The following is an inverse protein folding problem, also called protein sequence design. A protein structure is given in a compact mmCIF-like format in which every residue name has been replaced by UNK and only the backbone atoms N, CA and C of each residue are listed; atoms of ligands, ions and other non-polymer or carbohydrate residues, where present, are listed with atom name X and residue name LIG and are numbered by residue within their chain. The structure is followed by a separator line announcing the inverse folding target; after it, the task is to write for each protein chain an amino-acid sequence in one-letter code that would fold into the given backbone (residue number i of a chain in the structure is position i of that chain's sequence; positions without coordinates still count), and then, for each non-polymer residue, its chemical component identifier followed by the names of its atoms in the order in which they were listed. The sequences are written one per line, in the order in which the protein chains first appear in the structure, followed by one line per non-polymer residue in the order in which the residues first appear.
data_IF_562690063525
#
_entry.id   IF_562690063525
#
_cell.length_a   1.000
_cell.length_b   1.000
_cell.length_c   1.000
_cell.angle_alpha   90.00
_cell.angle_beta   90.00
_cell.angle_gamma   90.00
#
_symmetry.space_group_name_H-M   'P 1'
#
loop_
_entity.id
_entity.type
_entity.pdbx_description
1 polymer ?
#
# COMPACT_ATOMS: atom_id res chain seq x y z
N UNK A 1 35.75 -10.32 2.24
CA UNK A 1 35.20 -9.11 2.76
C UNK A 1 34.76 -8.61 2.39
N UNK A 2 34.55 -7.95 1.38
CA UNK A 2 33.66 -6.97 0.76
C UNK A 2 32.13 -6.80 1.15
N UNK A 3 31.90 -8.20 0.16
CA UNK A 3 30.60 -8.92 0.56
C UNK A 3 29.89 -8.68 2.15
N UNK A 4 30.78 -8.97 2.97
CA UNK A 4 30.05 -8.82 4.14
C UNK A 4 29.81 -7.38 5.08
N UNK A 5 30.98 -6.26 4.41
CA UNK A 5 30.69 -4.90 4.32
C UNK A 5 29.13 -4.44 4.07
N UNK A 6 28.93 -4.95 2.81
CA UNK A 6 27.92 -4.56 2.22
C UNK A 6 26.59 -5.16 2.94
N UNK A 7 26.56 -6.54 3.30
CA UNK A 7 25.64 -7.13 4.17
C UNK A 7 25.03 -6.26 5.03
N UNK A 8 26.36 -5.65 6.07
CA UNK A 8 26.34 -5.13 7.16
C UNK A 8 25.57 -3.33 6.63
N UNK A 9 26.08 -3.05 6.19
CA UNK A 9 24.97 -1.75 5.33
C UNK A 9 23.73 -2.20 4.89
N UNK A 10 23.11 -2.99 4.44
CA UNK A 10 21.87 -3.53 4.24
C UNK A 10 20.88 -4.23 5.21
N UNK A 11 21.97 -4.73 6.35
CA UNK A 11 21.03 -4.57 7.69
C UNK A 11 20.87 -3.36 8.59
N UNK A 12 21.23 -2.15 8.51
CA UNK A 12 21.27 -1.00 8.71
C UNK A 12 20.57 -0.03 8.50
N UNK A 13 20.57 -0.02 7.02
CA UNK A 13 19.97 0.88 6.24
C UNK A 13 18.87 -0.37 4.87
N UNK A 14 17.89 -1.03 5.76
CA UNK A 14 17.00 -1.81 4.82
C UNK A 14 15.96 -1.04 3.80
N UNK A 15 16.96 -0.85 3.24
CA UNK A 15 16.44 0.13 1.62
C UNK A 15 16.75 -0.85 0.38
N UNK A 16 15.64 -1.32 -0.04
CA UNK A 16 15.70 -2.17 -1.45
C UNK A 16 16.82 -1.87 -2.62
N UNK A 17 16.98 -0.80 -3.07
CA UNK A 17 17.55 0.32 -3.65
C UNK A 17 19.14 0.32 -3.49
N UNK A 18 19.33 0.22 -1.89
CA UNK A 18 20.76 -0.12 -1.85
C UNK A 18 21.07 -2.02 -2.03
N UNK A 19 20.18 -2.28 -1.65
CA UNK A 19 20.40 -3.86 -1.58
C UNK A 19 20.25 -4.41 -3.51
N UNK A 20 19.31 -3.68 -4.43
CA UNK A 20 19.82 -3.83 -5.76
C UNK A 20 20.65 -3.12 -6.60
N UNK A 21 21.69 -1.85 -5.82
CA UNK A 21 23.14 -1.56 -6.08
C UNK A 21 24.06 -2.63 -5.66
N UNK A 22 24.03 -3.30 -4.42
CA UNK A 22 25.01 -3.88 -3.88
C UNK A 22 24.94 -5.16 -5.06
N UNK A 23 23.70 -5.89 -5.57
CA UNK A 23 23.50 -6.79 -6.10
C UNK A 23 24.36 -6.64 -7.27
N UNK A 24 24.24 -5.43 -7.75
CA UNK A 24 24.61 -4.91 -9.54
C UNK A 24 25.83 -4.90 -9.02
N UNK A 25 26.58 -4.22 -8.19
CA UNK A 25 28.15 -4.46 -8.30
C UNK A 25 28.64 -5.37 -7.65
N UNK A 26 28.19 -6.45 -7.03
CA UNK A 26 28.75 -7.91 -7.08
C UNK A 26 28.85 -8.23 -7.99
N UNK A 27 27.80 -8.86 -9.10
CA UNK A 27 27.26 -9.18 -10.39
C UNK A 27 28.55 -8.25 -11.54
N UNK A 28 29.07 -7.50 -11.55
CA UNK A 28 29.78 -6.99 -12.26
C UNK A 28 31.19 -7.52 -11.77
N UNK A 29 31.67 -7.26 -10.38
CA UNK A 29 32.91 -7.94 -9.99
C UNK A 29 33.20 -9.02 -10.34
N UNK A 30 32.03 -10.33 -10.74
CA UNK A 30 31.97 -11.60 -10.72
C UNK A 30 31.90 -12.16 -12.34
N UNK A 31 30.98 -11.25 -12.97
CA UNK A 31 30.78 -11.81 -14.21
C UNK A 31 31.70 -10.23 -15.49
N UNK A 32 32.12 -9.65 -15.13
CA UNK A 32 32.42 -8.00 -15.86
C UNK A 32 31.22 -7.95 -16.44
N UNK A 33 31.43 -7.89 -18.26
CA UNK A 33 30.48 -6.85 -18.87
C UNK A 33 30.39 -5.75 -18.77
N UNK A 34 29.37 -4.96 -20.25
CA UNK A 34 29.52 -4.13 -20.18
C UNK A 34 28.07 -3.30 -19.35
N UNK A 35 28.52 -2.69 -18.36
CA UNK A 35 27.67 -2.73 -17.19
C UNK A 35 27.08 -0.71 -16.98
N UNK A 36 27.84 0.04 -18.08
CA UNK A 36 27.67 1.57 -18.11
C UNK A 36 26.47 1.77 -18.43
N UNK A 37 25.41 0.84 -19.11
CA UNK A 37 23.99 1.38 -19.52
C UNK A 37 23.47 0.79 -18.20
N UNK A 38 23.74 -0.19 -17.61
CA UNK A 38 22.55 -0.55 -16.71
C UNK A 38 22.65 0.51 -15.13
N UNK A 39 24.32 0.62 -14.93
CA UNK A 39 24.42 2.03 -14.08
C UNK A 39 23.73 3.28 -14.28
N UNK A 40 23.94 3.94 -15.64
CA UNK A 40 23.29 4.81 -15.83
C UNK A 40 21.65 5.05 -15.52
N UNK A 41 20.97 3.81 -15.63
CA UNK A 41 19.59 3.39 -15.21
C UNK A 41 19.68 3.51 -13.86
N UNK A 42 20.07 2.46 -13.26
CA UNK A 42 20.15 2.45 -11.41
C UNK A 42 20.46 3.79 -10.94
N UNK A 43 21.33 4.69 -11.94
CA UNK A 43 21.37 6.63 -10.75
C UNK A 43 19.89 6.90 -11.33
N UNK A 44 19.48 6.85 -12.55
CA UNK A 44 18.86 7.81 -13.05
C UNK A 44 17.36 7.22 -12.21
N UNK A 45 17.13 6.19 -11.72
CA UNK A 45 15.95 5.54 -10.97
C UNK A 45 16.24 6.05 -8.99
N UNK A 46 17.74 6.14 -8.98
CA UNK A 46 17.97 6.47 -7.35
C UNK A 46 17.53 8.30 -7.89
N UNK A 47 17.84 8.79 -8.40
CA UNK A 47 17.66 10.33 -8.57
C UNK A 47 16.33 10.47 -8.55
N UNK A 48 15.31 9.88 -9.45
CA UNK A 48 13.91 9.67 -9.45
C UNK A 48 13.20 9.66 -8.36
N UNK A 49 13.84 8.68 -7.60
CA UNK A 49 13.42 8.02 -6.33
C UNK A 49 13.81 9.05 -5.02
N UNK A 50 14.98 9.40 -4.93
CA UNK A 50 15.06 10.51 -4.13
C UNK A 50 14.50 11.93 -4.22
N UNK A 51 13.89 12.41 -5.45
CA UNK A 51 13.05 13.58 -5.51
C UNK A 51 11.72 13.18 -5.14
N UNK A 52 11.08 11.93 -5.19
CA UNK A 52 9.67 11.54 -4.76
C UNK A 52 9.61 11.90 -3.04
N UNK A 53 10.44 11.33 -2.93
CA UNK A 53 10.68 11.19 -1.36
C UNK A 53 10.64 12.40 -0.29
N UNK A 54 11.53 12.77 -0.92
CA UNK A 54 11.10 14.82 -0.99
C UNK A 54 9.73 15.56 -0.83
N UNK A 55 8.94 14.93 -2.10
CA UNK A 55 7.90 15.64 -2.59
C UNK A 55 7.05 14.64 -1.42
N UNK A 56 7.15 13.67 -1.52
CA UNK A 56 6.09 12.82 -0.29
C UNK A 56 6.17 13.43 0.96
N UNK A 57 7.66 13.78 1.83
CA UNK A 57 7.92 14.23 2.50
C UNK A 57 7.27 15.75 2.93
N UNK A 58 7.35 16.51 2.15
CA UNK A 58 6.63 17.59 1.76
C UNK A 58 5.14 17.94 1.99
N UNK A 59 4.37 17.26 1.28
CA UNK A 59 3.13 17.06 1.32
C UNK A 59 2.60 16.84 3.05
N UNK A 60 3.46 15.42 3.62
CA UNK A 60 3.03 15.25 4.72
C UNK A 60 3.25 15.99 5.70
N UNK A 61 4.47 17.24 5.76
CA UNK A 61 4.92 17.96 6.04
C UNK A 61 3.52 19.04 6.41
N UNK A 62 2.99 19.23 5.16
CA UNK A 62 2.08 20.32 4.89
C UNK A 62 0.48 19.96 5.37
N UNK A 63 0.32 18.58 5.27
CA UNK A 63 -1.02 17.34 5.97
C UNK A 63 -0.53 17.85 7.55
N UNK A 64 0.42 17.81 7.90
CA UNK A 64 0.62 17.93 9.35
C UNK A 64 0.01 19.62 9.75
N UNK A 65 0.58 20.52 9.40
CA UNK A 65 0.14 21.92 9.24
C UNK A 65 -1.21 22.12 9.03
N UNK A 66 -1.91 21.44 8.43
CA UNK A 66 -3.01 21.43 7.52
C UNK A 66 -4.29 21.16 9.03
N UNK A 67 -3.70 19.98 9.43
CA UNK A 67 -4.47 19.25 10.43
C UNK A 67 -4.06 20.03 12.00
N UNK A 68 -3.32 20.68 12.49
CA UNK A 68 -2.81 21.77 13.45
C UNK A 68 -3.43 22.80 13.35
N UNK A 69 -3.84 23.43 12.35
CA UNK A 69 -4.86 24.17 12.07
C UNK A 69 -6.15 23.92 12.29
N UNK A 70 -6.48 23.16 11.39
CA UNK A 70 -7.68 22.08 11.71
C UNK A 70 -8.23 22.19 13.08
N UNK A 71 -7.67 21.23 13.75
CA UNK A 71 -7.62 21.18 15.52
C UNK A 71 -7.74 22.33 16.48
N UNK A 72 -7.13 23.74 15.71
CA UNK A 72 -6.74 25.19 16.28
C UNK A 72 -8.49 25.65 16.01
N UNK A 73 -8.79 25.55 14.84
CA UNK A 73 -9.89 25.49 14.42
C UNK A 73 -11.23 25.49 14.92
N UNK A 74 -11.46 23.92 15.28
CA UNK A 74 -12.08 23.32 15.91
C UNK A 74 -12.48 23.32 17.36
N UNK A 75 -11.78 24.24 17.90
CA UNK A 75 -11.50 24.41 19.50
C UNK A 75 -12.02 26.04 19.19
N UNK A 76 -11.88 26.97 18.33
CA UNK A 76 -12.15 27.85 18.15
C UNK A 76 -14.16 28.18 17.75
N UNK A 77 -14.46 26.65 17.10
CA UNK A 77 -16.19 26.72 17.02
C UNK A 77 -16.51 26.14 18.17
N UNK A 78 -16.05 25.17 18.81
CA UNK A 78 -16.95 24.95 20.14
C UNK A 78 -16.85 25.76 21.17
N UNK A 79 -15.80 26.77 21.08
CA UNK A 79 -15.74 27.73 22.16
C UNK A 79 -16.94 28.95 21.35
N UNK A 80 -17.16 29.05 20.13
CA UNK A 80 -18.42 29.70 20.40
C UNK A 80 -19.59 29.10 20.81
N UNK A 81 -20.05 27.66 20.28
CA UNK A 81 -21.06 26.59 20.64
C UNK A 81 -21.10 26.68 22.21
N UNK A 82 -19.80 26.89 22.79
CA UNK A 82 -20.24 27.08 24.64
C UNK A 82 -20.89 28.72 25.01
N UNK A 83 -20.03 29.68 23.96
CA UNK A 83 -20.63 31.13 23.92
C UNK A 83 -22.27 31.38 23.55
N UNK A 84 -22.71 30.14 22.54
CA UNK A 84 -24.21 30.09 21.88
C UNK A 84 -25.03 29.84 23.53
N UNK A 85 -24.75 28.47 23.93
CA UNK A 85 -25.37 27.68 25.03
C UNK A 85 -25.41 28.77 26.00
N UNK A 86 -24.17 29.65 26.97
CA UNK A 86 -24.29 30.45 27.86
C UNK A 86 -25.68 31.88 27.46
N UNK A 87 -25.30 31.82 26.15
CA UNK A 87 -26.55 33.27 26.06
C UNK A 87 -27.79 32.92 25.94
N UNK A 88 -27.92 31.68 25.57
CA UNK A 88 -29.43 30.87 25.53
C UNK A 88 -29.95 30.46 27.01
N UNK A 89 -29.16 30.61 27.81
CA UNK A 89 -29.14 30.25 29.10
C UNK A 89 -29.64 31.48 29.79
N UNK A 90 -28.79 32.78 29.78
CA UNK A 90 -28.92 33.93 30.11
C UNK A 90 -30.34 34.82 29.57
N UNK A 91 -30.50 34.25 28.28
CA UNK A 91 -31.44 35.02 27.76
C UNK A 91 -33.15 34.54 28.05
N UNK A 92 -33.60 33.30 28.06
CA UNK A 92 -34.40 32.65 28.56
C UNK A 92 -35.01 32.94 30.02
N UNK A 93 -36.12 33.01 29.59
CA UNK A 93 -37.29 33.68 30.95
C UNK A 93 -36.85 32.05 31.92
N UNK A 94 -36.67 30.94 31.43
CA UNK A 94 -36.66 29.78 32.12
C UNK A 94 -35.41 29.33 32.35
N UNK A 95 -34.43 29.14 33.86
CA UNK A 95 -33.06 29.05 33.92
C UNK A 95 -32.52 27.91 33.79
N UNK A 96 -32.07 27.79 32.21
CA UNK A 96 -31.69 26.31 32.37
C UNK A 96 -30.19 26.77 32.29
N UNK A 97 -29.45 26.18 33.30
CA UNK A 97 -28.46 25.43 34.13
C UNK A 97 -27.40 24.13 32.88
N UNK A 98 -27.64 24.48 31.63
CA UNK A 98 -26.75 23.51 30.85
C UNK A 98 -25.80 23.35 30.66
N UNK A 99 -24.89 24.20 31.06
CA UNK A 99 -23.12 24.14 31.17
C UNK A 99 -22.75 23.33 32.55
N UNK A 100 -23.30 23.07 33.61
CA UNK A 100 -23.20 22.79 35.05
C UNK A 100 -23.76 20.98 34.96
N UNK A 101 -24.81 21.10 33.94
CA UNK A 101 -25.31 19.54 33.35
C UNK A 101 -23.86 18.68 33.09
N UNK A 102 -24.04 17.26 34.09
CA UNK A 102 -22.97 16.65 34.25
C UNK A 102 -22.40 15.60 32.58
N UNK A 103 -24.14 15.46 31.96
CA UNK A 103 -23.48 15.23 30.37
C UNK A 103 -23.27 16.45 29.40
N UNK A 104 -23.19 17.85 29.36
CA UNK A 104 -22.45 18.51 28.73
C UNK A 104 -20.77 18.74 29.08
N UNK A 105 -20.70 18.41 30.54
CA UNK A 105 -19.39 18.63 30.83
C UNK A 105 -18.25 17.10 30.52
N UNK A 106 -19.54 15.90 30.08
CA UNK A 106 -18.70 15.03 29.90
C UNK A 106 -18.29 14.94 27.95
N UNK A 107 -19.20 15.31 27.37
CA UNK A 107 -19.41 15.54 26.13
C UNK A 107 -17.84 16.48 25.65
N UNK A 108 -17.96 17.40 26.34
CA UNK A 108 -17.04 18.83 26.36
C UNK A 108 -15.77 18.23 26.49
N UNK A 109 -15.43 17.44 27.43
CA UNK A 109 -14.29 16.70 27.50
C UNK A 109 -14.06 15.74 27.05
N UNK A 110 -14.67 14.65 26.28
CA UNK A 110 -14.13 13.55 25.24
C UNK A 110 -13.92 14.31 24.17
N UNK A 111 -14.39 15.50 23.96
CA UNK A 111 -13.89 16.42 22.65
C UNK A 111 -12.49 16.81 22.72
N UNK A 112 -12.24 17.36 23.79
CA UNK A 112 -10.46 17.44 24.68
C UNK A 112 -10.19 16.35 24.02
N UNK A 113 -10.22 15.56 24.76
CA UNK A 113 -9.22 14.30 24.74
C UNK A 113 -9.18 13.28 23.42
N UNK A 114 -10.16 13.33 22.74
CA UNK A 114 -10.25 13.05 21.40
C UNK A 114 -9.44 14.51 20.12
N UNK A 115 -9.44 15.04 20.30
CA UNK A 115 -8.63 16.37 19.42
C UNK A 115 -7.33 15.96 19.73
N UNK A 116 -7.01 16.15 21.07
CA UNK A 116 -5.69 16.06 21.81
C UNK A 116 -4.56 14.55 21.16
N UNK A 117 -5.66 13.62 21.36
CA UNK A 117 -5.13 12.19 21.10
C UNK A 117 -5.21 11.99 19.35
N UNK A 118 -6.31 12.71 19.15
CA UNK A 118 -5.54 12.78 17.36
C UNK A 118 -4.68 13.63 17.01
N UNK A 119 -4.36 14.52 17.23
CA UNK A 119 -3.66 15.39 16.94
C UNK A 119 -1.92 14.92 17.40
N UNK A 120 -1.84 14.01 18.30
CA UNK A 120 -0.89 12.96 18.77
C UNK A 120 -0.19 12.16 17.97
N UNK A 121 -1.67 11.57 17.67
CA UNK A 121 -1.56 10.19 16.80
C UNK A 121 -0.85 10.65 15.17
N UNK A 122 -1.67 11.97 14.71
CA UNK A 122 -1.06 12.22 13.22
C UNK A 122 0.30 13.09 13.02
N UNK A 123 0.86 13.37 14.70
CA UNK A 123 2.57 13.68 14.62
C UNK A 123 3.30 12.73 14.59
N UNK A 124 2.87 11.96 15.14
CA UNK A 124 3.42 10.55 15.12
C UNK A 124 3.83 9.31 14.24
N UNK A 125 2.61 9.20 13.81
CA UNK A 125 2.51 7.78 12.96
C UNK A 125 2.56 8.40 11.17
N UNK A 126 2.83 9.47 10.89
CA UNK A 126 3.00 9.91 9.56
C UNK A 126 5.19 9.88 9.22
N UNK A 127 5.67 8.84 9.62
CA UNK A 127 6.86 8.06 9.28
C UNK A 127 6.66 8.12 7.38
N UNK A 128 7.84 8.21 6.93
CA UNK A 128 8.23 8.00 5.22
C UNK A 128 9.10 6.09 5.72
N UNK A 129 8.78 5.86 6.50
CA UNK A 129 9.69 4.10 6.54
C UNK A 129 9.29 3.21 5.26
N UNK A 130 8.04 3.36 4.93
CA UNK A 130 7.41 2.32 4.11
C UNK A 130 8.16 2.19 2.81
N UNK A 131 8.14 3.85 2.55
CA UNK A 131 9.24 3.78 1.57
C UNK A 131 10.54 3.41 0.92
N UNK A 132 10.54 3.35 2.49
CA UNK A 132 12.13 2.89 2.38
C UNK A 132 12.54 1.70 2.57
N UNK A 133 11.51 0.93 3.36
CA UNK A 133 11.69 -0.30 3.84
C UNK A 133 11.40 -1.41 2.83
N UNK A 134 12.11 -1.94 2.74
CA UNK A 134 11.80 -3.38 1.68
C UNK A 134 10.99 -4.11 2.40
N UNK A 135 9.91 -4.66 2.05
CA UNK A 135 9.02 -5.89 2.57
C UNK A 135 9.31 -7.06 2.48
N UNK A 136 9.35 -7.95 3.90
CA UNK A 136 9.93 -8.85 3.74
C UNK A 136 9.29 -10.23 2.63
N UNK A 137 10.13 -11.07 2.41
CA UNK A 137 9.68 -12.56 1.60
C UNK A 137 8.43 -12.92 2.31
N UNK A 138 8.81 -13.19 3.39
CA UNK A 138 7.42 -14.10 4.09
C UNK A 138 5.97 -13.16 3.97
N UNK A 139 6.02 -11.84 3.68
CA UNK A 139 4.69 -11.04 3.85
C UNK A 139 4.14 -10.90 2.24
N UNK A 140 5.44 -11.25 1.58
CA UNK A 140 5.15 -11.56 -0.20
C UNK A 140 4.46 -12.96 -0.32
N UNK A 141 5.28 -13.80 0.19
CA UNK A 141 4.52 -15.32 -0.13
C UNK A 141 3.07 -15.58 0.79
N UNK A 142 2.90 -14.66 1.95
CA UNK A 142 1.62 -14.98 2.43
C UNK A 142 0.36 -14.54 1.74
N UNK A 143 0.95 -12.91 0.76
CA UNK A 143 -0.17 -12.31 0.29
C UNK A 143 -0.29 -13.55 -0.99
N UNK A 144 0.82 -14.47 -1.73
CA UNK A 144 0.52 -15.17 -2.75
C UNK A 144 -0.17 -15.92 -2.38
N UNK A 145 0.09 -16.76 -1.09
CA UNK A 145 -0.68 -17.72 -0.77
C UNK A 145 -2.48 -17.77 -0.86
N UNK A 146 -2.70 -15.96 0.05
CA UNK A 146 -3.81 -15.28 0.25
C UNK A 146 -4.72 -14.72 -1.36
N UNK A 147 -3.72 -14.38 -2.56
CA UNK A 147 -4.25 -14.68 -3.60
C UNK A 147 -5.05 -15.67 -4.30
N UNK A 148 -3.72 -16.46 -4.89
CA UNK A 148 -4.02 -17.68 -5.59
C UNK A 148 -5.04 -18.77 -4.80
N UNK A 149 -3.70 -18.96 -3.90
CA UNK A 149 -4.50 -20.74 -2.95
C UNK A 149 -5.12 -20.57 -2.12
N UNK A 150 -5.80 -19.67 -1.65
CA UNK A 150 -7.07 -19.57 -0.99
C UNK A 150 -8.20 -19.83 -1.47
N UNK A 151 -8.96 -20.80 -1.34
CA UNK A 151 -10.24 -20.85 -1.71
C UNK A 151 -11.42 -20.17 -0.66
N UNK A 152 -11.43 -18.88 -1.59
CA UNK A 152 -12.91 -17.78 -1.21
C UNK A 152 -14.23 -18.51 -0.41
N UNK A 153 -14.48 -19.93 -1.03
CA UNK A 153 -15.70 -20.61 -0.94
C UNK A 153 -15.53 -21.58 0.06
N UNK A 154 -14.47 -21.77 0.48
CA UNK A 154 -14.28 -22.57 1.83
C UNK A 154 -14.23 -21.59 2.93
N UNK A 155 -13.75 -19.97 2.94
CA UNK A 155 -13.44 -19.24 4.02
C UNK A 155 -14.79 -19.03 4.15
N UNK A 156 -15.70 -18.35 2.79
CA UNK A 156 -17.13 -17.91 3.17
C UNK A 156 -17.83 -18.69 4.29
N UNK A 157 -18.19 -20.63 3.58
CA UNK A 157 -18.25 -21.76 4.38
C UNK A 157 -18.07 -21.26 6.23
N UNK A 158 -17.14 -21.11 6.31
CA UNK A 158 -16.49 -20.76 7.88
C UNK A 158 -17.29 -19.73 8.45
N UNK A 159 -18.10 -18.79 7.29
CA UNK A 159 -18.35 -17.71 7.97
C UNK A 159 -19.59 -17.82 8.55
N UNK A 160 -20.60 -18.71 7.88
CA UNK A 160 -21.80 -18.90 7.83
C UNK A 160 -22.18 -19.30 9.11
N UNK A 161 -21.44 -19.72 9.87
CA UNK A 161 -21.94 -20.17 11.67
C UNK A 161 -22.10 -18.89 12.13
N UNK A 162 -21.18 -18.16 12.14
CA UNK A 162 -20.87 -17.08 12.91
C UNK A 162 -22.01 -15.46 12.17
N UNK A 163 -22.26 -15.77 11.19
CA UNK A 163 -23.56 -14.70 10.77
C UNK A 163 -24.66 -15.53 11.00
N UNK A 164 -25.24 -16.43 10.99
CA UNK A 164 -26.35 -17.15 11.81
C UNK A 164 -26.11 -16.63 12.73
N UNK A 165 -25.38 -16.60 14.03
CA UNK A 165 -25.49 -16.10 15.41
C UNK A 165 -26.03 -14.66 15.44
N UNK A 166 -25.01 -13.94 13.99
CA UNK A 166 -25.44 -12.53 14.13
C UNK A 166 -26.80 -12.27 13.73
N UNK A 167 -27.32 -13.05 12.52
CA UNK A 167 -28.51 -12.80 12.17
C UNK A 167 -29.52 -13.27 13.29
N UNK A 168 -29.14 -14.29 14.46
CA UNK A 168 -30.03 -14.82 15.48
C UNK A 168 -29.54 -13.42 16.98
N UNK A 169 -28.59 -12.65 17.02
CA UNK A 169 -28.77 -11.87 17.99
C UNK A 169 -29.23 -10.40 17.33
N UNK A 170 -29.33 -10.23 15.84
CA UNK A 170 -30.41 -9.15 15.52
C UNK A 170 -32.14 -9.41 15.68
N UNK A 171 -32.16 -10.46 15.11
CA UNK A 171 -33.71 -11.05 15.87
C UNK A 171 -34.02 -10.61 17.11
N UNK A 172 -32.88 -11.33 18.49
CA UNK A 172 -33.45 -10.90 19.14
C UNK A 172 -33.01 -9.35 20.09
N UNK A 173 -32.57 -8.33 19.41
CA UNK A 173 -32.82 -7.03 19.61
C UNK A 173 -33.52 -6.10 18.77
N UNK A 174 -34.09 -6.67 18.10
CA UNK A 174 -35.06 -5.94 17.27
C UNK A 174 -36.60 -6.92 17.89
N UNK A 175 -36.54 -7.75 18.37
CA UNK A 175 -37.69 -7.81 19.79
C UNK A 175 -37.90 -7.24 20.60
N UNK A 176 -36.80 -6.96 21.51
CA UNK A 176 -36.61 -5.90 22.52
C UNK A 176 -36.80 -4.20 21.75
N UNK A 177 -37.09 -4.43 21.02
CA UNK A 177 -37.13 -2.74 19.89
C UNK A 177 -35.99 -1.94 20.13
N UNK A 178 -34.75 -2.90 19.85
CA UNK A 178 -33.26 -1.91 20.34
C UNK A 178 -32.73 -1.73 18.44
N UNK A 179 -34.06 -0.89 17.63
CA UNK A 179 -33.44 -1.27 16.19
C UNK A 179 -32.00 -0.25 15.81
N UNK A 180 -31.42 0.54 16.55
CA UNK A 180 -30.36 0.89 16.38
C UNK A 180 -29.04 -0.46 16.26
N UNK A 181 -29.20 -0.80 17.61
CA UNK A 181 -28.49 -1.63 17.94
C UNK A 181 -28.52 -3.34 16.73
N UNK A 182 -29.79 -3.22 16.46
CA UNK A 182 -29.94 -4.52 15.24
C UNK A 182 -29.43 -3.90 14.00
N UNK A 183 -29.63 -2.62 13.48
CA UNK A 183 -28.85 -2.27 12.48
C UNK A 183 -27.17 -2.07 12.44
N UNK A 184 -26.66 -1.88 13.54
CA UNK A 184 -24.88 -2.54 13.44
C UNK A 184 -24.79 -3.66 13.50
N UNK A 185 -25.54 -4.69 14.16
CA UNK A 185 -25.45 -5.99 14.03
C UNK A 185 -25.44 -6.29 12.10
N UNK A 186 -26.55 -6.28 12.06
CA UNK A 186 -26.48 -6.33 10.33
C UNK A 186 -25.50 -6.05 9.59
N UNK A 187 -24.91 -4.38 10.16
CA UNK A 187 -23.50 -4.22 9.07
C UNK A 187 -22.36 -4.62 8.90
N UNK A 188 -22.46 -4.81 10.75
CA UNK A 188 -20.98 -5.97 10.80
C UNK A 188 -21.02 -6.98 10.22
N UNK A 189 -22.14 -7.83 10.31
CA UNK A 189 -22.64 -9.14 9.10
C UNK A 189 -21.84 -8.94 7.89
N UNK A 190 -22.27 -7.66 7.26
CA UNK A 190 -22.43 -7.28 5.85
C UNK A 190 -20.49 -7.29 5.66
N UNK A 191 -20.32 -6.64 6.40
CA UNK A 191 -18.53 -6.31 6.51
C UNK A 191 -17.93 -7.72 6.83
N UNK A 192 -18.11 -8.59 7.59
CA UNK A 192 -17.30 -9.70 8.18
C UNK A 192 -17.76 -10.72 6.27
N UNK A 193 -18.77 -10.53 5.65
CA UNK A 193 -18.89 -10.64 4.51
C UNK A 193 -17.95 -10.50 3.29
N UNK A 194 -17.50 -9.36 3.65
CA UNK A 194 -17.14 -8.98 2.47
C UNK A 194 -15.78 -8.45 2.51
N UNK A 195 -15.60 -9.14 3.90
CA UNK A 195 -14.25 -8.77 3.87
C UNK A 195 -12.74 -9.31 3.46
N UNK A 196 -13.33 -10.80 3.46
CA UNK A 196 -12.16 -11.79 2.69
C UNK A 196 -11.85 -11.42 1.07
N UNK A 197 -12.93 -11.30 0.58
CA UNK A 197 -12.68 -10.45 -1.12
C UNK A 197 -12.11 -9.04 -0.77
N UNK A 198 -11.97 -8.17 0.29
CA UNK A 198 -11.25 -6.67 0.27
C UNK A 198 -10.03 -7.34 0.07
N UNK A 199 -9.61 -8.14 1.40
CA UNK A 199 -8.57 -8.88 1.82
C UNK A 199 -8.03 -9.26 0.40
N UNK A 200 -8.29 -10.50 -0.50
CA UNK A 200 -7.78 -11.02 -1.74
C UNK A 200 -7.44 -9.80 -2.52
N UNK A 201 -8.09 -8.66 -2.36
CA UNK A 201 -8.11 -7.82 -3.84
C UNK A 201 -6.83 -6.77 -3.03
N UNK A 202 -7.01 -6.44 -1.91
CA UNK A 202 -5.96 -5.74 -1.41
C UNK A 202 -4.26 -6.67 -1.42
N UNK A 203 -4.15 -7.99 -1.08
CA UNK A 203 -3.19 -8.73 -1.59
C UNK A 203 -2.93 -8.92 -2.89
N UNK A 204 -3.36 -9.11 -3.62
CA UNK A 204 -3.07 -8.49 -5.25
C UNK A 204 -2.82 -7.39 -5.51
N UNK A 205 -3.19 -6.20 -5.22
CA UNK A 205 -2.81 -5.23 -5.55
C UNK A 205 -1.61 -4.92 -5.21
N UNK A 206 -1.16 -5.39 -3.32
CA UNK A 206 0.53 -5.92 -3.36
C UNK A 206 1.38 -6.61 -4.29
N UNK A 207 0.83 -7.49 -4.01
CA UNK A 207 1.97 -8.79 -5.35
C UNK A 207 1.52 -8.04 -6.79
N UNK A 208 1.35 -7.78 -7.53
CA UNK A 208 0.93 -6.36 -8.47
C UNK A 208 2.24 -5.35 -8.53
N UNK A 209 2.12 -4.50 -6.95
CA UNK A 209 3.37 -3.29 -6.88
C UNK A 209 5.01 -4.71 -6.73
N UNK A 210 4.69 -5.45 -5.91
CA UNK A 210 5.73 -5.95 -5.67
C UNK A 210 6.41 -6.92 -6.86
N UNK A 211 5.52 -6.87 -7.57
CA UNK A 211 5.83 -7.61 -9.08
C UNK A 211 6.74 -6.48 -10.30
N UNK A 212 6.40 -5.35 -10.12
CA UNK A 212 6.44 -4.34 -10.80
C UNK A 212 8.33 -4.05 -10.29
N UNK A 213 8.72 -4.44 -9.30
CA UNK A 213 9.83 -4.40 -8.67
C UNK A 213 10.94 -5.17 -8.54
N UNK A 214 10.59 -6.41 -8.48
CA UNK A 214 10.55 -7.40 -8.76
C UNK A 214 11.02 -8.08 -10.42
N UNK A 215 10.30 -7.98 -11.37
CA UNK A 215 10.32 -7.81 -12.57
C UNK A 215 11.89 -7.06 -13.39
N UNK A 216 11.26 -5.86 -12.81
CA UNK A 216 12.74 -4.73 -13.71
C UNK A 216 14.60 -5.17 -12.60
N UNK A 217 14.46 -5.73 -11.55
CA UNK A 217 15.67 -6.48 -11.36
C UNK A 217 15.89 -7.63 -11.84
N UNK A 218 14.80 -8.61 -11.87
CA UNK A 218 15.40 -9.80 -12.40
C UNK A 218 15.80 -9.56 -13.91
N UNK A 219 14.95 -8.59 -14.76
CA UNK A 219 14.49 -8.49 -16.54
C UNK A 219 16.46 -7.49 -16.73
N UNK A 220 16.70 -7.02 -15.42
CA UNK A 220 18.41 -6.58 -15.37
C UNK A 220 19.29 -7.90 -15.20
N UNK A 221 19.11 -8.32 -14.74
CA UNK A 221 19.77 -9.63 -14.31
C UNK A 221 20.11 -10.13 -15.39
N UNK A 222 18.45 -11.11 -15.97
CA UNK A 222 18.99 -12.09 -17.29
C UNK A 222 19.63 -10.74 -18.53
N UNK A 223 19.78 -9.64 -18.42
CA UNK A 223 19.97 -8.49 -19.36
C UNK A 223 21.29 -8.57 -18.88
N UNK A 224 22.06 -8.84 -17.89
CA UNK A 224 23.61 -8.92 -17.63
C UNK A 224 24.20 -10.31 -17.97
N UNK A 225 23.41 -11.29 -17.65
CA UNK A 225 23.77 -12.45 -18.21
C UNK A 225 23.80 -13.26 -20.02
N UNK A 226 23.37 -12.27 -20.31
CA UNK A 226 22.59 -12.53 -22.03
C UNK A 226 23.45 -11.59 -22.97
N UNK A 227 24.05 -10.90 -22.08
CA UNK A 227 26.08 -10.42 -22.50
C UNK A 227 27.25 -11.55 -23.64
N UNK A 228 26.70 -12.87 -22.34
CA UNK A 228 27.89 -13.76 -22.54
C UNK A 228 27.25 -15.25 -23.26
N UNK A 229 25.73 -15.16 -22.88
CA UNK A 229 25.11 -16.44 -22.78
C UNK A 229 24.01 -16.82 -23.70
N UNK A 230 23.20 -17.72 -24.45
CA UNK A 230 21.95 -17.57 -24.96
C UNK A 230 20.80 -17.23 -23.89
N UNK A 231 19.46 -16.97 -24.54
CA UNK A 231 18.70 -16.46 -23.41
C UNK A 231 17.84 -17.48 -22.95
N UNK A 232 17.92 -18.31 -23.09
CA UNK A 232 17.56 -19.72 -22.37
C UNK A 232 18.93 -20.15 -21.12
N UNK A 233 19.75 -19.92 -21.32
CA UNK A 233 20.42 -20.19 -20.22
C UNK A 233 20.42 -19.04 -19.54
N UNK A 234 20.82 -17.81 -20.12
CA UNK A 234 20.47 -16.34 -18.80
C UNK A 234 19.27 -16.03 -18.21
N UNK A 235 17.99 -16.83 -18.95
CA UNK A 235 16.92 -16.85 -17.72
C UNK A 235 16.90 -17.87 -16.63
N UNK A 236 17.57 -18.90 -17.11
CA UNK A 236 17.73 -20.22 -15.54
C UNK A 236 18.78 -19.71 -14.84
N UNK A 237 19.92 -18.83 -14.98
CA UNK A 237 20.86 -18.49 -14.12
C UNK A 237 20.81 -17.66 -13.50
N UNK A 238 19.22 -16.84 -13.65
CA UNK A 238 18.82 -16.22 -12.62
C UNK A 238 17.07 -16.68 -11.85
N UNK A 239 17.17 -18.10 -11.69
CA UNK A 239 16.36 -18.67 -11.43
C UNK A 239 16.86 -18.55 -9.20
N UNK A 240 18.14 -18.85 -9.19
CA UNK A 240 18.05 -18.76 -7.52
C UNK A 240 18.18 -17.77 -7.16
N UNK A 241 18.19 -16.22 -7.77
CA UNK A 241 18.52 -15.15 -7.82
C UNK A 241 16.94 -14.47 -7.49
N UNK A 242 15.57 -15.36 -8.51
CA UNK A 242 14.73 -14.24 -8.96
C UNK A 242 13.68 -14.41 -7.34
N UNK A 243 13.37 -13.47 -7.58
CA UNK A 243 11.84 -13.22 -6.00
C UNK A 243 10.61 -14.20 -6.14
N UNK A 244 10.47 -14.45 -4.81
CA UNK A 244 9.77 -15.73 -4.13
C UNK A 244 8.42 -15.22 -4.79
N UNK A 245 8.20 -14.39 -5.16
CA UNK A 245 6.64 -13.98 -5.89
C UNK A 245 6.73 -14.77 -7.44
N UNK A 246 7.83 -14.40 -8.06
CA UNK A 246 8.39 -15.00 -9.25
C UNK A 246 8.83 -16.81 -10.04
N UNK A 247 8.77 -17.13 -8.61
CA UNK A 247 9.92 -18.75 -8.53
C UNK A 247 8.98 -19.89 -9.39
N UNK A 248 7.56 -19.58 -9.13
CA UNK A 248 6.84 -20.74 -9.60
C UNK A 248 6.71 -20.54 -11.00
N UNK A 249 6.35 -19.55 -11.52
CA UNK A 249 6.54 -19.31 -12.43
C UNK A 249 7.17 -19.49 -13.39
N UNK A 250 8.35 -18.94 -12.91
CA UNK A 250 9.84 -19.00 -13.36
C UNK A 250 10.42 -20.44 -13.69
N UNK A 251 9.70 -21.33 -12.83
CA UNK A 251 10.20 -22.38 -13.45
C UNK A 251 9.49 -23.54 -14.22
N UNK A 252 7.82 -22.59 -14.37
CA UNK A 252 7.35 -23.50 -15.63
C UNK A 252 7.60 -22.77 -16.68
N UNK A 253 7.95 -21.66 -16.81
CA UNK A 253 8.49 -20.84 -17.60
C UNK A 253 9.95 -21.31 -18.69
N UNK A 254 11.33 -22.00 -17.93
CA UNK A 254 12.13 -22.70 -17.63
C UNK A 254 11.85 -23.69 -18.47
N UNK A 255 11.13 -24.53 -17.01
CA UNK A 255 10.78 -25.67 -17.94
C UNK A 255 10.34 -25.65 -19.58
N UNK A 256 9.22 -25.22 -20.41
CA UNK A 256 8.66 -24.64 -21.24
C UNK A 256 9.33 -24.31 -22.42
N UNK A 257 10.53 -23.45 -22.19
CA UNK A 257 11.65 -23.52 -23.23
C UNK A 257 12.68 -24.46 -23.47
N UNK A 258 13.09 -25.63 -22.19
CA UNK A 258 13.82 -26.60 -22.31
C UNK A 258 13.00 -27.65 -23.25
N UNK A 259 11.64 -27.74 -22.82
CA UNK A 259 11.33 -28.23 -23.79
C UNK A 259 10.77 -28.49 -25.52
N UNK A 260 10.37 -27.41 -25.74
CA UNK A 260 10.45 -26.76 -26.90
C UNK A 260 10.69 -24.89 -27.16
N UNK A 261 12.18 -24.74 -27.55
CA UNK A 261 13.18 -23.67 -27.08
C UNK A 261 12.22 -22.69 -28.56
N UNK A 262 11.42 -23.58 -29.75
CA UNK A 262 10.54 -22.39 -30.84
C UNK A 262 9.54 -22.08 -30.26
N UNK A 263 9.06 -22.68 -29.52
CA UNK A 263 7.41 -22.01 -28.96
C UNK A 263 7.49 -20.68 -27.99
N UNK A 264 7.04 -20.34 -28.84
CA UNK A 264 6.13 -18.83 -28.45
C UNK A 264 5.54 -18.92 -27.19
N UNK A 265 4.86 -19.84 -26.67
CA UNK A 265 3.72 -19.55 -25.95
C UNK A 265 4.07 -19.74 -24.53
N UNK A 266 5.23 -20.02 -24.29
CA UNK A 266 5.44 -19.60 -22.82
C UNK A 266 5.62 -18.26 -22.58
N UNK A 267 6.31 -17.41 -23.70
CA UNK A 267 6.32 -16.26 -23.37
C UNK A 267 5.13 -15.09 -23.16
N UNK A 268 4.23 -16.28 -23.43
CA UNK A 268 2.37 -15.21 -23.55
C UNK A 268 2.34 -15.78 -21.91
N UNK A 269 2.66 -16.18 -22.31
CA UNK A 269 2.06 -16.96 -20.38
C UNK A 269 2.43 -16.78 -19.19
N UNK A 270 3.60 -16.46 -19.33
CA UNK A 270 4.45 -16.03 -18.13
C UNK A 270 4.14 -14.62 -17.38
N UNK A 271 3.86 -14.92 -15.81
CA UNK A 271 3.30 -14.08 -15.01
C UNK A 271 2.07 -13.72 -15.49
N UNK A 272 1.32 -14.10 -16.41
CA UNK A 272 -0.22 -13.92 -17.06
C UNK A 272 -1.59 -13.98 -15.76
N UNK A 273 -1.09 -14.87 -14.57
CA UNK A 273 -1.48 -14.86 -13.17
C UNK A 273 -1.70 -13.39 -12.74
N UNK A 274 -1.07 -12.73 -12.88
CA UNK A 274 -1.23 -11.11 -12.35
C UNK A 274 -1.77 -10.03 -13.30
N UNK A 275 -2.67 -11.08 -14.46
CA UNK A 275 -2.99 -9.48 -15.11
C UNK A 275 -2.46 -8.43 -15.43
N UNK A 276 -1.32 -7.92 -15.34
CA UNK A 276 0.05 -7.18 -16.12
C UNK A 276 0.33 -7.02 -17.06
N UNK A 277 -0.56 -6.21 -18.14
CA UNK A 277 -0.27 -6.31 -19.65
C UNK A 277 1.30 -5.54 -20.29
N UNK A 278 1.74 -4.46 -19.38
CA UNK A 278 2.60 -4.10 -19.18
C UNK A 278 3.97 -5.21 -19.41
N UNK A 279 4.06 -5.85 -18.44
CA UNK A 279 5.17 -7.10 -17.74
C UNK A 279 4.88 -8.38 -19.29
N UNK A 280 3.50 -8.73 -19.10
CA UNK A 280 3.76 -9.30 -20.50
C UNK A 280 4.21 -8.71 -22.05
N UNK A 281 3.78 -7.86 -22.22
CA UNK A 281 4.52 -6.81 -23.15
C UNK A 281 5.97 -7.03 -23.24
N UNK A 282 6.67 -7.03 -22.05
CA UNK A 282 8.26 -6.74 -22.00
C UNK A 282 8.71 -8.30 -22.16
N UNK A 283 8.33 -9.69 -21.92
CA UNK A 283 8.50 -10.69 -21.72
C UNK A 283 8.08 -11.08 -23.37
N UNK A 284 7.46 -10.62 -24.33
CA UNK A 284 7.26 -11.06 -25.73
C UNK A 284 8.57 -10.02 -26.63
N UNK A 285 8.90 -8.79 -26.18
CA UNK A 285 10.06 -8.32 -26.64
C UNK A 285 11.20 -8.81 -26.14
N UNK A 286 11.53 -10.03 -25.13
CA UNK A 286 12.48 -10.92 -25.07
C UNK A 286 12.76 -11.94 -25.80
N UNK A 287 11.37 -12.42 -26.50
CA UNK A 287 11.02 -13.63 -27.32
C UNK A 287 11.45 -13.01 -28.61
N UNK A 288 11.82 -11.90 -29.10
CA UNK A 288 12.13 -11.11 -30.47
C UNK A 288 13.95 -11.33 -29.97
N UNK A 289 14.23 -11.54 -29.11
CA UNK A 289 15.47 -11.22 -28.75
C UNK A 289 16.11 -12.62 -28.86
N UNK A 290 15.66 -13.61 -28.66
CA UNK A 290 16.61 -14.85 -29.15
C UNK A 290 16.43 -15.08 -30.69
N UNK A 291 15.75 -14.11 -31.43
CA UNK A 291 15.50 -15.01 -32.77
C UNK A 291 16.78 -13.96 -33.59
N UNK A 292 17.09 -12.80 -33.17
CA UNK A 292 17.85 -11.64 -33.58
C UNK A 292 19.64 -11.39 -33.11
N UNK A 293 19.99 -10.92 -34.17
CA UNK A 293 21.60 -10.88 -33.70
C UNK A 293 21.96 -10.09 -32.80
N UNK A 294 23.02 -10.35 -32.18
CA UNK A 294 24.14 -9.62 -31.19
C UNK A 294 23.96 -8.01 -31.59
N UNK A 295 24.36 -7.73 -32.28
CA UNK A 295 24.05 -6.43 -32.28
C UNK A 295 22.88 -5.34 -32.41
N UNK A 296 21.67 -5.99 -32.60
CA UNK A 296 20.13 -5.39 -32.07
C UNK A 296 20.24 -5.83 -30.72
N UNK A 297 20.87 -6.81 -30.16
CA UNK A 297 20.01 -7.04 -28.65
C UNK A 297 20.42 -6.23 -27.71
N UNK A 298 21.44 -5.78 -27.78
CA UNK A 298 21.84 -4.17 -26.44
C UNK A 298 21.36 -3.45 -26.71
N UNK A 299 20.90 -2.69 -27.71
CA UNK A 299 19.61 -1.54 -27.84
C UNK A 299 18.12 -1.99 -26.89
N UNK A 300 17.96 -2.82 -27.96
CA UNK A 300 16.98 -3.52 -27.33
C UNK A 300 16.62 -3.52 -26.07
N UNK A 301 17.43 -4.29 -25.18
CA UNK A 301 17.77 -4.77 -23.93
C UNK A 301 17.41 -3.03 -23.32
N UNK A 302 18.31 -2.37 -23.61
CA UNK A 302 18.72 -1.07 -22.84
C UNK A 302 17.12 -0.12 -22.95
N UNK A 303 16.57 -0.57 -24.21
CA UNK A 303 15.27 -0.08 -24.66
C UNK A 303 13.84 -0.56 -23.50
N UNK A 304 14.34 -1.89 -23.31
CA UNK A 304 13.09 -2.20 -22.54
C UNK A 304 13.71 -2.27 -20.61
N UNK A 305 14.79 -2.21 -20.37
CA UNK A 305 15.10 -1.44 -19.26
C UNK A 305 14.45 -0.55 -18.78
N UNK A 306 15.08 0.79 -19.34
CA UNK A 306 14.41 1.73 -19.36
C UNK A 306 12.78 2.34 -19.20
N UNK A 307 11.94 1.15 -20.53
CA UNK A 307 10.77 1.01 -20.46
C UNK A 307 10.42 0.68 -18.99
N UNK A 308 10.56 -0.86 -18.07
CA UNK A 308 10.02 -1.05 -16.88
C UNK A 308 10.79 -0.38 -15.87
N UNK A 309 11.69 0.56 -15.91
CA UNK A 309 12.01 1.28 -14.50
C UNK A 309 11.53 2.42 -14.98
N UNK A 310 10.41 2.93 -15.88
CA UNK A 310 9.69 3.99 -16.16
C UNK A 310 8.57 3.50 -15.87
N UNK A 311 7.84 2.73 -16.24
CA UNK A 311 6.36 1.79 -15.79
C UNK A 311 6.56 1.47 -13.99
N UNK A 312 7.80 0.89 -13.25
CA UNK A 312 8.02 1.17 -11.72
C UNK A 312 8.22 2.40 -11.12
N UNK A 313 7.92 3.35 -12.15
CA UNK A 313 8.38 4.57 -11.55
C UNK A 313 7.15 5.50 -11.67
N UNK A 314 6.28 5.00 -12.81
CA UNK A 314 5.00 5.94 -12.84
C UNK A 314 3.80 4.70 -11.61
N UNK A 315 4.25 3.53 -11.83
CA UNK A 315 3.18 3.01 -10.36
C UNK A 315 3.26 3.06 -9.12
N UNK A 316 5.02 3.88 -8.88
CA UNK A 316 5.16 4.24 -7.58
C UNK A 316 4.33 5.81 -7.18
N UNK A 317 4.73 6.24 -8.23
CA UNK A 317 3.72 8.07 -8.54
C UNK A 317 2.65 7.61 -7.68
N UNK A 318 1.52 6.71 -8.95
CA UNK A 318 0.25 6.40 -8.48
C UNK A 318 -0.10 6.10 -7.04
N UNK A 319 1.31 5.22 -6.53
CA UNK A 319 0.76 4.82 -5.06
C UNK A 319 0.87 5.54 -3.99
N UNK A 320 1.96 6.29 -4.12
CA UNK A 320 2.18 7.83 -3.42
C UNK A 320 1.30 8.91 -3.21
N UNK A 321 0.67 8.99 -4.66
CA UNK A 321 -0.67 9.79 -4.94
C UNK A 321 -1.72 9.03 -4.45
N UNK A 322 -1.96 7.98 -3.71
CA UNK A 322 -3.26 6.94 -3.47
C UNK A 322 -3.40 7.30 -1.79
N UNK A 323 -1.81 7.22 -1.16
CA UNK A 323 -1.52 7.20 0.16
C UNK A 323 -1.87 8.83 0.56
N UNK A 324 -1.46 9.67 -0.42
CA UNK A 324 -1.64 11.26 0.02
C UNK A 324 -2.83 11.55 0.26
N UNK A 325 -3.59 10.78 -0.97
CA UNK A 325 -5.05 11.23 -0.49
C UNK A 325 -5.43 10.48 0.57
N UNK A 326 -5.83 9.32 1.16
CA UNK A 326 -6.21 8.96 2.07
C UNK A 326 -5.54 9.69 3.04
N UNK A 327 -4.49 10.18 3.38
CA UNK A 327 -3.91 11.02 4.08
C UNK A 327 -4.95 12.53 4.16
N UNK A 328 -4.80 12.48 3.44
CA UNK A 328 -5.62 14.31 3.10
C UNK A 328 -7.00 14.22 3.68
N UNK A 329 -7.72 13.20 3.74
CA UNK A 329 -9.00 12.71 4.35
C UNK A 329 -9.06 12.94 5.50
N UNK A 330 -8.14 12.49 6.31
CA UNK A 330 -8.06 12.64 8.07
C UNK A 330 -7.53 14.07 7.80
N UNK A 331 -7.47 15.39 7.53
CA UNK A 331 -7.59 16.57 7.76
C UNK A 331 -9.04 16.94 8.21
N UNK A 332 -10.12 16.74 7.54
CA UNK A 332 -11.19 16.59 7.84
C UNK A 332 -11.81 16.03 9.49
N UNK A 333 -11.03 15.12 9.97
CA UNK A 333 -11.90 14.33 11.21
C UNK A 333 -11.69 15.10 12.11
N UNK A 334 -11.34 16.25 12.72
CA UNK A 334 -10.97 17.79 13.70
C UNK A 334 -12.29 18.21 13.58
N UNK A 335 -12.72 18.46 12.32
CA UNK A 335 -14.02 19.22 12.41
C UNK A 335 -14.90 18.09 12.16
N UNK A 336 -14.83 16.87 11.65
CA UNK A 336 -16.04 16.06 12.11
C UNK A 336 -16.53 15.72 13.80
N UNK A 337 -15.41 15.88 14.72
CA UNK A 337 -15.37 15.88 16.24
C UNK A 337 -16.31 17.01 16.80
N UNK A 338 -16.31 18.44 16.02
CA UNK A 338 -16.37 19.92 16.45
C UNK A 338 -17.82 19.44 16.53
N UNK A 339 -18.26 19.12 14.83
CA UNK A 339 -19.76 19.03 14.51
C UNK A 339 -20.22 18.32 15.31
N UNK A 340 -20.10 16.92 15.52
CA UNK A 340 -20.71 16.16 16.67
C UNK A 340 -20.66 16.64 17.94
N UNK A 341 -19.73 17.31 18.47
CA UNK A 341 -20.07 18.00 19.65
C UNK A 341 -21.05 19.10 19.46
N UNK A 342 -21.00 19.96 18.55
CA UNK A 342 -22.41 20.93 18.57
C UNK A 342 -23.45 20.62 18.14
N UNK A 343 -23.87 19.59 17.32
CA UNK A 343 -25.11 18.58 17.62
C UNK A 343 -25.35 18.16 19.09
N UNK A 344 -24.20 17.40 19.92
CA UNK A 344 -24.95 17.44 20.88
C UNK A 344 -25.38 18.34 22.06
N UNK A 345 -24.20 19.48 22.45
CA UNK A 345 -24.99 20.50 22.56
C UNK A 345 -26.15 21.09 22.31
N UNK A 346 -26.26 21.03 21.12
CA UNK A 346 -27.82 21.31 20.44
C UNK A 346 -28.96 20.84 21.06
N UNK A 347 -28.64 19.52 20.98
CA UNK A 347 -29.92 18.14 21.42
C UNK A 347 -29.74 18.82 23.10
N UNK A 348 -29.06 18.62 23.51
CA UNK A 348 -29.17 18.92 25.41
C UNK A 348 -29.95 20.58 25.68
N UNK A 349 -29.70 21.70 24.89
CA UNK A 349 -30.04 22.64 25.06
C UNK A 349 -31.74 22.63 24.85
N UNK A 350 -32.29 21.22 23.43
CA UNK A 350 -33.70 21.08 23.02
C UNK A 350 -34.22 20.39 23.84
N UNK A 351 -33.68 19.22 24.34
CA UNK A 351 -33.96 18.55 25.28
C UNK A 351 -34.29 19.41 27.00
N UNK A 352 -33.75 20.00 27.13
CA UNK A 352 -34.06 20.33 28.06
C UNK A 352 -34.97 21.94 28.71
N UNK A 353 -35.39 22.72 27.22
CA UNK A 353 -36.12 23.54 27.16
C UNK A 353 -37.26 22.93 26.86
#
# INVERSE_FOLDING_TARGET
VYRMALKNIEKEYACSRITTLHTFLTQVEEKGGEYKSSLEILRCDADHWVKRVYQFQEEIRRIKQTTAIGVVLSFLMASVSVLVTYICENTSEIRLDITHEPLYQVVSCTFLILCMMYYTYMQIRHDCDWMVKQRSDKAAERDYQMAFHTDLKKLHRSLIPILVIMAGISGILAYYGWYLWCAVAVVCGIYLWIVPQINRQAALKRLKKDLYYSFADWLRDVALNLSEESLAMAIEDTYDTAPVIMKESLEQFIYAIEENPSDVTPYYSFLNQFEVTDISSSVRILYSLSENDAQSIDTTIKTLLTRNYELMNQYETADNADHISIMRFSEYIPTFFVAVKVAADMLLVITNY
#
